data_IF_823409178225
#
_entry.id   IF_823409178225
#
_cell.length_a   1.000
_cell.length_b   1.000
_cell.length_c   1.000
_cell.angle_alpha   90.00
_cell.angle_beta   90.00
_cell.angle_gamma   90.00
#
_symmetry.space_group_name_H-M   'P 1'
#
loop_
_entity.id
_entity.type
_entity.pdbx_description
1 polymer ?
#
# COMPACT_ATOMS: atom_id res chain seq x y z
N UNK A 1 -17.88 65.56 -53.16
CA UNK A 1 -16.65 66.76 -53.60
C UNK A 1 -15.50 65.17 -52.93
N UNK A 2 -14.35 64.84 -53.87
CA UNK A 2 -13.99 65.67 -54.87
C UNK A 2 -12.55 66.20 -54.81
N UNK A 3 -11.70 66.05 -55.83
CA UNK A 3 -11.88 65.73 -57.24
C UNK A 3 -10.04 65.13 -57.74
N UNK A 4 -9.92 64.21 -58.64
CA UNK A 4 -9.34 63.76 -59.50
C UNK A 4 -8.66 65.20 -60.57
N UNK A 5 -7.27 65.01 -61.14
CA UNK A 5 -6.83 65.36 -62.14
C UNK A 5 -6.37 64.59 -63.06
N UNK A 6 -7.17 64.50 -64.45
CA UNK A 6 -6.42 63.75 -65.80
C UNK A 6 -5.31 64.26 -65.99
N UNK A 7 -4.44 63.96 -67.45
CA UNK A 7 -4.72 62.72 -68.40
C UNK A 7 -3.73 63.21 -69.52
N UNK A 8 -3.14 61.98 -70.30
CA UNK A 8 -2.79 62.24 -71.56
C UNK A 8 -1.24 62.67 -71.46
N UNK A 9 -0.26 62.52 -71.93
CA UNK A 9 0.04 61.77 -73.49
C UNK A 9 1.05 62.01 -74.66
N UNK A 10 1.37 61.25 -75.33
CA UNK A 10 1.26 59.91 -75.93
C UNK A 10 2.41 58.87 -75.59
N UNK A 11 2.97 57.84 -76.28
CA UNK A 11 2.99 57.95 -77.88
C UNK A 11 2.93 56.26 -78.16
N UNK A 12 3.33 55.90 -79.30
CA UNK A 12 3.40 53.82 -79.91
C UNK A 12 4.64 53.62 -80.11
N UNK A 13 5.22 52.84 -79.93
CA UNK A 13 5.40 51.38 -80.84
C UNK A 13 6.51 50.20 -80.83
N UNK A 14 5.94 48.93 -81.91
CA UNK A 14 6.96 48.12 -81.55
C UNK A 14 7.59 47.20 -80.98
N UNK A 15 7.76 45.39 -81.29
CA UNK A 15 8.28 44.54 -80.85
C UNK A 15 8.51 43.96 -79.41
N UNK A 16 8.33 43.35 -78.71
CA UNK A 16 8.84 41.62 -79.53
C UNK A 16 7.53 40.51 -79.02
N UNK A 17 6.79 39.90 -79.33
CA UNK A 17 6.08 38.26 -78.58
C UNK A 17 7.63 37.38 -78.20
N UNK A 18 7.31 36.37 -77.21
CA UNK A 18 7.79 35.09 -76.68
C UNK A 18 7.62 34.46 -77.44
N UNK A 19 8.02 33.17 -78.02
CA UNK A 19 8.15 31.73 -78.43
C UNK A 19 8.27 30.58 -77.38
N UNK A 20 7.58 30.10 -77.52
CA UNK A 20 7.49 28.28 -76.88
C UNK A 20 8.66 28.32 -75.66
N UNK A 21 8.03 27.02 -74.58
CA UNK A 21 8.54 26.36 -73.99
C UNK A 21 7.29 25.29 -73.88
N UNK A 22 7.87 23.80 -74.90
CA UNK A 22 6.78 22.97 -74.79
C UNK A 22 6.72 21.88 -73.52
N UNK A 23 5.25 21.81 -73.67
CA UNK A 23 4.75 21.00 -72.84
C UNK A 23 5.39 18.96 -73.25
N UNK A 24 5.61 18.71 -72.37
CA UNK A 24 6.19 17.01 -72.46
C UNK A 24 5.81 16.27 -71.43
N UNK A 25 4.69 15.19 -71.67
CA UNK A 25 3.85 14.49 -70.42
C UNK A 25 4.76 13.79 -69.65
N UNK A 26 4.24 13.26 -68.56
CA UNK A 26 4.11 11.94 -68.11
C UNK A 26 4.72 10.65 -67.60
N UNK A 27 5.89 10.66 -66.77
CA UNK A 27 6.69 9.52 -66.62
C UNK A 27 5.94 9.44 -64.52
N UNK A 28 4.77 9.01 -64.28
CA UNK A 28 4.68 8.00 -63.06
C UNK A 28 5.58 6.97 -62.69
N UNK A 29 6.51 7.21 -61.75
CA UNK A 29 7.47 6.06 -61.43
C UNK A 29 7.26 6.49 -59.83
N UNK A 30 6.36 4.87 -59.05
CA UNK A 30 6.36 4.80 -57.92
C UNK A 30 7.57 3.94 -56.82
N UNK A 31 8.16 5.35 -56.58
CA UNK A 31 9.34 4.90 -55.35
C UNK A 31 9.59 5.96 -54.33
N UNK A 32 8.72 6.58 -53.91
CA UNK A 32 8.58 7.38 -53.14
C UNK A 32 7.59 6.37 -51.36
N UNK A 33 7.74 5.49 -51.67
CA UNK A 33 7.96 3.95 -50.11
C UNK A 33 8.70 4.30 -49.36
N UNK A 34 7.85 5.08 -48.29
CA UNK A 34 8.04 4.90 -46.37
C UNK A 34 9.58 5.56 -46.33
N UNK A 35 10.57 6.42 -47.00
CA UNK A 35 11.51 6.64 -46.36
C UNK A 35 11.98 7.34 -45.44
N UNK A 36 10.56 7.25 -44.12
CA UNK A 36 10.31 7.54 -42.75
C UNK A 36 12.12 7.90 -42.17
N UNK A 37 13.11 9.25 -42.57
CA UNK A 37 14.60 9.05 -41.79
C UNK A 37 13.93 9.02 -40.81
N UNK A 38 14.21 8.15 -39.90
CA UNK A 38 14.32 8.36 -38.07
C UNK A 38 15.39 9.22 -38.04
N UNK A 39 14.48 10.58 -36.91
CA UNK A 39 15.69 11.59 -36.54
C UNK A 39 16.39 11.01 -35.36
N UNK A 40 17.60 10.33 -35.94
CA UNK A 40 18.42 9.40 -34.59
C UNK A 40 19.25 10.99 -34.21
N UNK A 41 19.47 10.74 -32.93
CA UNK A 41 20.09 11.71 -32.63
C UNK A 41 21.90 11.16 -32.28
N UNK A 42 21.49 12.74 -32.96
CA UNK A 42 22.69 13.29 -33.77
C UNK A 42 24.37 13.10 -32.54
N UNK A 43 23.80 12.68 -31.58
CA UNK A 43 24.46 12.73 -29.98
C UNK A 43 24.24 11.67 -29.20
N UNK A 44 23.85 10.62 -29.87
CA UNK A 44 23.05 9.58 -28.93
C UNK A 44 24.22 8.97 -28.35
N UNK A 45 25.11 8.94 -28.71
CA UNK A 45 26.64 8.26 -28.33
C UNK A 45 27.69 8.75 -27.46
N UNK A 46 27.07 10.33 -27.00
CA UNK A 46 27.89 11.07 -26.04
C UNK A 46 26.79 11.27 -24.81
N UNK A 47 25.87 10.45 -24.55
CA UNK A 47 24.96 10.48 -23.64
C UNK A 47 26.06 10.17 -22.45
N UNK A 48 26.59 8.84 -22.41
CA UNK A 48 27.53 8.60 -21.08
C UNK A 48 28.42 9.45 -20.99
N UNK A 49 29.33 9.68 -21.91
CA UNK A 49 30.23 10.72 -21.55
C UNK A 49 30.30 12.26 -21.06
N UNK A 50 28.72 12.95 -21.27
CA UNK A 50 28.15 14.24 -20.95
C UNK A 50 27.97 14.02 -19.50
N UNK A 51 26.82 12.71 -19.02
CA UNK A 51 26.45 12.08 -17.81
C UNK A 51 28.33 11.89 -16.78
N UNK A 52 29.28 11.41 -17.11
CA UNK A 52 30.53 11.31 -16.30
C UNK A 52 31.15 12.69 -16.44
N UNK A 53 31.04 12.96 -17.28
CA UNK A 53 31.66 14.59 -17.08
C UNK A 53 30.54 15.41 -16.22
N UNK A 54 29.59 15.53 -15.78
CA UNK A 54 28.37 16.46 -15.34
C UNK A 54 28.92 15.37 -13.70
N UNK A 55 29.07 14.56 -13.77
CA UNK A 55 28.90 14.10 -12.51
C UNK A 55 29.81 14.06 -11.72
N UNK A 56 31.00 13.82 -12.50
CA UNK A 56 32.47 14.24 -11.98
C UNK A 56 32.94 15.69 -11.55
N UNK A 57 32.35 16.56 -12.32
CA UNK A 57 31.99 18.06 -11.79
C UNK A 57 31.67 18.26 -10.71
N UNK A 58 30.34 17.73 -10.72
CA UNK A 58 29.35 17.89 -9.67
C UNK A 58 29.51 17.31 -8.40
N UNK A 59 30.39 16.48 -8.20
CA UNK A 59 31.22 15.40 -6.97
C UNK A 59 32.37 16.35 -6.72
N UNK A 60 33.15 16.94 -7.67
CA UNK A 60 34.17 17.92 -7.41
C UNK A 60 33.88 19.34 -6.56
N UNK A 61 32.72 19.71 -6.75
CA UNK A 61 32.52 21.01 -6.42
C UNK A 61 31.78 21.08 -4.38
N UNK A 62 31.24 19.96 -4.76
CA UNK A 62 30.57 19.49 -3.06
C UNK A 62 30.95 18.80 -2.42
N UNK A 63 32.66 18.34 -3.11
CA UNK A 63 33.54 17.57 -2.07
C UNK A 63 34.27 18.41 -1.93
N UNK A 64 34.73 19.60 -2.36
CA UNK A 64 35.79 21.07 -1.85
C UNK A 64 35.26 21.33 -0.74
N UNK A 65 36.03 21.70 0.35
CA UNK A 65 36.03 22.37 1.73
C UNK A 65 35.57 23.83 1.36
N UNK A 66 34.71 23.92 1.51
CA UNK A 66 34.03 25.32 1.62
C UNK A 66 33.15 25.49 2.55
N UNK A 67 33.13 26.91 3.18
CA UNK A 67 31.94 27.40 4.57
C UNK A 67 30.74 26.77 3.99
N UNK A 68 29.40 26.60 4.96
CA UNK A 68 28.48 26.34 4.39
C UNK A 68 27.56 27.65 3.94
N UNK A 69 28.46 28.56 3.86
CA UNK A 69 27.76 29.90 3.25
C UNK A 69 28.24 30.05 1.86
N UNK A 70 29.30 29.34 1.25
CA UNK A 70 29.67 29.73 0.28
C UNK A 70 28.52 28.76 -0.78
N UNK A 71 27.56 27.66 -0.92
CA UNK A 71 27.40 27.33 -1.97
C UNK A 71 26.31 28.39 -2.16
N UNK A 72 26.30 28.06 -3.85
CA UNK A 72 26.12 28.69 -4.91
C UNK A 72 24.52 29.02 -5.09
N UNK A 73 23.66 29.84 -5.32
CA UNK A 73 22.00 29.59 -5.92
C UNK A 73 22.02 28.93 -6.92
N UNK A 74 23.19 28.80 -8.49
CA UNK A 74 23.36 28.25 -9.33
C UNK A 74 24.16 26.61 -9.34
N UNK A 75 24.71 26.60 -8.23
CA UNK A 75 25.14 24.86 -8.21
C UNK A 75 23.23 24.53 -7.68
N UNK A 76 22.87 24.47 -6.52
CA UNK A 76 21.40 24.05 -7.02
C UNK A 76 20.76 24.02 -7.91
N UNK A 77 20.55 25.24 -9.19
CA UNK A 77 19.83 24.87 -10.24
C UNK A 77 20.44 24.07 -11.25
N UNK A 78 22.34 23.78 -11.40
CA UNK A 78 22.47 23.22 -12.01
C UNK A 78 22.28 21.49 -11.01
N UNK A 79 22.28 21.37 -10.38
CA UNK A 79 21.89 19.73 -9.63
C UNK A 79 20.95 19.56 -9.92
N UNK A 80 19.51 20.75 -10.24
CA UNK A 80 18.12 20.42 -10.29
C UNK A 80 18.15 20.19 -11.81
N UNK A 81 18.97 20.44 -12.50
CA UNK A 81 18.61 20.27 -14.20
C UNK A 81 19.40 18.56 -14.51
N UNK A 82 20.06 18.48 -14.13
CA UNK A 82 21.11 17.42 -13.74
C UNK A 82 20.35 15.82 -12.97
N UNK A 83 19.42 16.18 -12.09
CA UNK A 83 18.85 15.24 -11.61
C UNK A 83 18.20 14.03 -12.45
N UNK A 84 18.26 14.48 -13.82
CA UNK A 84 17.80 12.70 -14.94
C UNK A 84 19.29 11.86 -14.58
N UNK A 85 19.84 12.39 -14.14
CA UNK A 85 21.41 11.44 -13.59
C UNK A 85 21.28 10.89 -12.55
N UNK A 86 21.30 9.51 -12.62
CA UNK A 86 21.17 8.66 -11.02
C UNK A 86 21.84 9.14 -9.92
N UNK A 87 23.63 9.11 -10.40
CA UNK A 87 24.51 9.77 -9.18
C UNK A 87 24.31 11.45 -9.10
N UNK A 88 23.24 12.19 -10.13
CA UNK A 88 23.49 13.40 -9.58
C UNK A 88 22.14 13.72 -8.83
N UNK A 89 21.33 13.06 -8.55
CA UNK A 89 20.11 12.96 -7.27
C UNK A 89 20.87 12.41 -6.15
N UNK A 90 21.84 11.14 -6.08
CA UNK A 90 22.39 10.42 -4.82
C UNK A 90 23.46 11.54 -4.01
N UNK A 91 24.02 12.17 -4.84
CA UNK A 91 25.10 13.82 -4.74
C UNK A 91 23.93 14.92 -4.22
N UNK A 92 22.93 15.17 -4.24
CA UNK A 92 22.53 16.05 -4.32
C UNK A 92 21.48 15.51 -2.69
N UNK A 93 20.75 14.56 -2.72
CA UNK A 93 20.00 13.88 -2.03
C UNK A 93 21.04 14.15 -0.29
N UNK A 94 22.02 14.01 -0.38
CA UNK A 94 23.33 13.44 0.75
C UNK A 94 23.66 14.94 1.67
N UNK A 95 23.36 16.21 1.01
CA UNK A 95 23.29 17.47 1.38
C UNK A 95 21.89 18.28 1.60
N UNK A 96 20.98 17.59 1.28
CA UNK A 96 20.03 18.34 1.07
C UNK A 96 18.74 19.07 2.40
N UNK A 97 18.98 18.41 3.62
CA UNK A 97 18.71 18.87 4.63
C UNK A 97 18.91 20.29 4.79
N UNK A 98 20.38 20.65 4.68
CA UNK A 98 21.58 21.33 5.05
C UNK A 98 20.84 22.90 4.28
N UNK A 99 20.59 22.55 2.69
CA UNK A 99 20.06 23.43 1.90
C UNK A 99 19.19 24.10 2.32
N UNK A 100 18.16 22.81 2.63
CA UNK A 100 16.90 23.16 3.25
C UNK A 100 16.79 24.66 4.41
N UNK A 101 17.47 24.03 5.14
CA UNK A 101 17.54 25.06 6.78
C UNK A 101 18.34 26.32 6.12
N UNK A 102 19.16 26.48 5.07
CA UNK A 102 19.42 28.01 4.89
C UNK A 102 18.95 28.87 4.51
N UNK A 103 18.38 29.92 5.10
CA UNK A 103 17.37 30.91 4.55
C UNK A 103 17.61 31.24 2.99
N UNK A 104 18.72 31.41 3.01
CA UNK A 104 19.32 32.65 1.81
C UNK A 104 19.41 31.11 0.68
N UNK A 105 19.21 29.66 0.60
CA UNK A 105 19.20 28.83 -0.27
C UNK A 105 17.84 27.72 -0.15
N UNK A 106 17.50 28.18 0.84
CA UNK A 106 15.60 27.38 0.80
C UNK A 106 14.40 27.29 -0.43
N UNK A 107 14.66 28.13 -1.07
CA UNK A 107 14.01 28.28 -2.09
C UNK A 107 14.34 27.44 -3.29
N UNK A 108 15.86 27.45 -4.02
CA UNK A 108 16.13 26.48 -4.96
C UNK A 108 16.61 25.55 -4.07
N UNK A 109 16.62 24.77 -3.04
CA UNK A 109 16.78 23.73 -2.10
C UNK A 109 15.26 22.98 -2.61
N UNK A 110 14.33 23.76 -2.70
CA UNK A 110 13.04 23.27 -2.52
C UNK A 110 12.85 22.87 -4.22
N UNK A 111 13.01 23.67 -4.78
CA UNK A 111 13.43 23.46 -6.16
C UNK A 111 14.02 22.21 -6.61
N UNK A 112 15.27 22.17 -6.26
CA UNK A 112 15.60 21.18 -5.82
C UNK A 112 15.34 19.54 -5.35
N UNK A 113 14.63 19.46 -4.20
CA UNK A 113 13.74 18.72 -3.55
C UNK A 113 13.03 18.08 -4.51
N UNK A 114 12.30 19.17 -5.55
CA UNK A 114 10.93 18.36 -6.14
C UNK A 114 11.47 17.48 -7.37
N UNK A 115 12.93 18.01 -8.35
CA UNK A 115 13.81 17.45 -8.98
C UNK A 115 14.28 16.07 -9.18
N UNK A 116 14.64 15.51 -7.55
CA UNK A 116 15.49 14.85 -6.98
C UNK A 116 14.34 13.73 -7.15
N UNK A 117 12.85 13.90 -6.54
CA UNK A 117 11.77 12.96 -6.00
C UNK A 117 11.29 12.95 -6.91
N UNK A 118 11.37 13.98 -8.35
CA UNK A 118 10.13 13.29 -9.77
C UNK A 118 10.80 12.54 -10.34
N UNK A 119 12.63 12.71 -10.65
CA UNK A 119 13.26 11.77 -11.43
C UNK A 119 13.82 10.61 -10.41
N UNK A 120 13.43 10.68 -9.80
CA UNK A 120 13.97 9.21 -8.83
C UNK A 120 12.97 7.93 -9.51
N UNK A 121 12.59 7.62 -10.83
CA UNK A 121 11.93 6.92 -11.43
C UNK A 121 12.51 5.66 -12.48
N UNK A 122 13.67 5.06 -12.05
CA UNK A 122 14.11 4.19 -12.64
C UNK A 122 14.38 3.22 -11.20
N UNK A 123 14.09 3.13 -9.92
CA UNK A 123 14.00 2.21 -9.03
C UNK A 123 15.60 1.55 -8.47
N UNK A 124 16.52 2.02 -9.57
CA UNK A 124 18.40 1.54 -9.54
C UNK A 124 18.48 1.86 -8.10
N UNK A 125 19.99 0.93 -7.70
CA UNK A 125 20.58 1.08 -6.21
C UNK A 125 20.58 2.83 -6.27
N UNK A 126 20.46 3.22 -6.61
CA UNK A 126 20.71 4.98 -6.35
C UNK A 126 19.56 5.27 -5.87
N UNK A 127 18.65 5.22 -6.93
CA UNK A 127 17.09 5.72 -6.17
C UNK A 127 16.82 4.94 -5.06
N UNK A 128 16.95 4.30 -4.53
CA UNK A 128 17.11 3.55 -3.29
C UNK A 128 17.89 3.91 -2.82
N UNK A 129 19.04 3.73 -2.47
CA UNK A 129 19.91 5.02 -1.43
C UNK A 129 19.59 6.59 -1.69
N UNK A 130 18.67 7.41 -2.49
CA UNK A 130 17.42 8.43 -2.42
C UNK A 130 16.87 8.60 -1.51
N UNK A 131 16.17 7.22 -1.62
CA UNK A 131 14.78 7.06 -0.69
C UNK A 131 14.98 7.28 0.89
N UNK A 132 16.24 6.07 0.91
CA UNK A 132 17.44 6.21 1.95
C UNK A 132 17.74 7.49 2.38
N UNK A 133 17.95 8.39 2.06
CA UNK A 133 18.47 9.86 2.31
C UNK A 133 17.69 10.55 2.76
N UNK A 134 16.44 10.57 1.24
CA UNK A 134 15.42 11.37 1.79
C UNK A 134 14.66 11.29 3.43
N UNK A 135 14.27 10.18 3.49
CA UNK A 135 13.44 9.78 5.13
C UNK A 135 14.11 10.13 6.36
N UNK A 136 15.74 10.64 5.85
CA UNK A 136 16.66 11.34 7.19
C UNK A 136 16.10 13.28 7.35
N UNK A 137 16.02 13.72 6.70
CA UNK A 137 15.83 14.83 6.46
C UNK A 137 14.78 14.82 7.67
N UNK A 138 15.51 16.39 8.29
CA UNK A 138 14.58 16.49 9.60
C UNK A 138 14.52 17.82 9.02
N UNK A 139 13.02 18.62 9.27
CA UNK A 139 12.30 19.64 8.92
C UNK A 139 11.61 20.12 9.94
N UNK A 140 11.97 21.36 10.92
CA UNK A 140 11.08 22.16 11.76
C UNK A 140 10.24 23.47 10.99
N UNK A 141 9.99 24.16 10.14
CA UNK A 141 8.96 24.64 9.79
C UNK A 141 8.10 24.28 8.79
N UNK A 142 6.73 24.37 9.12
CA UNK A 142 5.40 23.87 9.03
C UNK A 142 5.27 24.31 7.31
N UNK A 143 5.48 25.36 6.56
CA UNK A 143 5.84 25.56 4.98
C UNK A 143 6.32 24.36 4.38
N UNK A 144 8.16 24.50 4.80
CA UNK A 144 8.77 23.50 4.54
C UNK A 144 8.49 22.05 4.47
N UNK A 145 8.53 21.60 5.44
CA UNK A 145 7.54 20.11 5.94
C UNK A 145 6.55 20.32 4.89
N UNK A 146 5.48 20.51 4.66
CA UNK A 146 4.04 20.65 3.31
C UNK A 146 4.93 20.64 1.83
N UNK A 147 5.94 21.19 1.82
CA UNK A 147 6.58 21.58 0.63
C UNK A 147 7.22 19.63 0.45
N UNK A 148 7.61 19.30 1.39
CA UNK A 148 8.37 17.92 1.14
C UNK A 148 7.69 16.58 1.24
N UNK A 149 6.40 16.80 2.35
CA UNK A 149 5.35 15.83 1.79
C UNK A 149 4.87 15.88 0.45
N UNK A 150 4.87 16.83 -0.25
CA UNK A 150 4.36 17.02 -2.09
C UNK A 150 5.60 16.59 -2.46
N UNK A 151 6.69 17.14 -2.22
CA UNK A 151 7.75 15.96 -2.86
C UNK A 151 7.62 14.67 -2.39
N UNK A 152 7.46 14.11 -1.77
CA UNK A 152 7.23 12.73 -1.21
C UNK A 152 6.07 12.29 -2.56
N UNK A 153 4.78 13.10 -2.71
CA UNK A 153 3.66 12.16 -3.68
C UNK A 153 4.64 12.26 -5.09
N UNK A 154 5.50 13.36 -5.10
CA UNK A 154 6.21 13.10 -6.57
C UNK A 154 6.90 12.01 -6.57
N UNK A 155 7.68 11.61 -5.57
CA UNK A 155 8.38 10.31 -5.15
C UNK A 155 7.47 9.16 -5.58
N UNK A 156 6.28 9.04 -4.90
CA UNK A 156 5.29 7.78 -5.65
C UNK A 156 4.80 8.29 -6.95
N UNK A 157 4.56 8.90 -7.28
CA UNK A 157 4.55 9.34 -8.63
C UNK A 157 5.42 8.45 -9.99
N UNK A 158 6.85 9.23 -9.61
CA UNK A 158 8.25 8.97 -10.27
C UNK A 158 8.32 7.12 -10.84
N UNK A 159 8.56 6.41 -9.72
CA UNK A 159 8.02 4.60 -9.74
C UNK A 159 7.14 4.04 -9.02
N UNK A 160 6.64 3.03 -9.57
CA UNK A 160 5.35 2.28 -8.60
C UNK A 160 6.40 1.75 -7.34
N UNK A 161 7.15 1.20 -7.50
CA UNK A 161 8.11 0.49 -6.67
C UNK A 161 8.77 1.27 -4.89
N UNK A 162 8.73 2.18 -5.46
CA UNK A 162 9.24 3.27 -4.67
C UNK A 162 8.23 3.55 -3.05
N UNK A 163 6.57 3.15 -3.68
CA UNK A 163 5.99 3.24 -2.48
C UNK A 163 6.41 1.70 -1.58
N UNK A 164 6.63 0.85 -1.93
CA UNK A 164 6.94 -0.14 -1.11
C UNK A 164 8.23 -0.26 -0.39
N UNK A 165 9.32 0.24 -1.19
CA UNK A 165 10.81 0.81 -0.72
C UNK A 165 10.26 1.71 0.70
N UNK A 166 10.06 3.18 0.19
CA UNK A 166 9.72 3.75 1.16
C UNK A 166 8.70 3.79 2.79
N UNK A 167 7.74 2.51 2.75
CA UNK A 167 6.97 2.16 3.15
C UNK A 167 8.20 1.10 4.27
N UNK A 168 8.71 0.24 3.61
CA UNK A 168 9.60 -0.44 4.41
C UNK A 168 11.06 0.56 5.18
N UNK A 169 11.45 1.05 4.71
CA UNK A 169 12.73 2.17 5.36
C UNK A 169 12.14 2.98 6.74
N UNK A 170 10.30 3.28 6.67
CA UNK A 170 10.12 4.15 7.43
C UNK A 170 9.65 3.22 8.77
N UNK A 171 9.37 1.91 8.38
CA UNK A 171 8.99 1.01 9.55
C UNK A 171 10.48 0.77 10.37
N UNK A 172 11.63 0.36 9.72
CA UNK A 172 12.95 0.10 9.65
C UNK A 172 13.58 1.22 10.96
N UNK A 173 13.47 2.12 10.48
CA UNK A 173 13.54 3.62 11.17
C UNK A 173 13.14 3.81 12.26
N UNK A 174 11.26 3.73 12.78
CA UNK A 174 10.75 3.66 13.86
C UNK A 174 11.03 2.29 15.24
N UNK A 175 11.72 1.19 13.94
CA UNK A 175 12.22 -0.11 15.32
C UNK A 175 13.50 0.42 15.49
N UNK A 176 14.16 1.02 14.89
CA UNK A 176 16.02 1.37 15.62
C UNK A 176 16.04 2.71 15.93
N UNK A 177 17.07 2.86 15.97
CA UNK A 177 17.71 4.06 16.71
C UNK A 177 17.44 5.50 15.98
N UNK A 178 17.53 5.15 14.49
CA UNK A 178 17.18 6.43 13.31
C UNK A 178 16.32 6.65 13.18
N UNK A 179 14.81 6.62 14.25
CA UNK A 179 14.16 7.46 14.73
C UNK A 179 13.90 8.92 14.08
N UNK A 180 13.03 9.62 12.83
CA UNK A 180 12.68 10.55 12.80
C UNK A 180 11.52 11.28 12.90
N UNK A 181 11.22 12.45 13.73
CA UNK A 181 9.60 12.84 13.92
C UNK A 181 9.11 12.78 12.58
N UNK A 182 9.20 13.07 11.03
CA UNK A 182 8.57 13.40 10.59
C UNK A 182 8.55 12.14 9.90
N UNK A 183 8.76 10.57 10.32
CA UNK A 183 8.26 9.73 9.81
C UNK A 183 6.87 9.23 9.71
N UNK A 184 5.90 9.56 10.91
CA UNK A 184 4.72 8.93 10.97
C UNK A 184 3.90 9.95 10.15
N UNK A 185 4.27 11.69 9.97
CA UNK A 185 3.61 12.50 8.66
C UNK A 185 3.98 11.73 7.18
N UNK A 186 4.96 11.35 7.13
CA UNK A 186 5.60 10.45 5.71
C UNK A 186 4.72 9.59 5.68
N UNK A 187 4.54 8.54 7.04
CA UNK A 187 3.33 7.62 6.58
C UNK A 187 1.93 7.93 6.61
N UNK A 188 1.41 8.84 6.85
CA UNK A 188 -0.17 9.28 6.63
C UNK A 188 -0.06 9.95 5.39
N UNK A 189 0.67 10.67 4.70
CA UNK A 189 1.23 11.29 3.22
C UNK A 189 0.93 10.01 2.08
N UNK A 190 1.62 8.72 2.63
CA UNK A 190 2.07 7.64 1.77
C UNK A 190 0.38 6.78 1.79
N UNK A 191 -0.25 6.90 3.01
CA UNK A 191 -1.54 6.24 3.09
C UNK A 191 -2.69 6.90 2.27
N UNK A 192 -2.52 8.55 2.54
CA UNK A 192 -3.23 9.40 1.79
C UNK A 192 -2.95 9.18 0.12
N UNK A 193 -2.37 8.83 -0.41
CA UNK A 193 -1.61 8.91 -1.85
C UNK A 193 -1.86 7.51 -2.24
N UNK A 194 -1.74 6.15 -1.08
CA UNK A 194 -2.14 4.87 -2.08
C UNK A 194 -2.86 4.73 -0.97
N UNK A 195 -4.52 4.77 -0.90
CA UNK A 195 -5.33 3.94 0.37
C UNK A 195 -5.59 2.41 0.00
N UNK A 196 -5.22 1.83 -0.79
CA UNK A 196 -5.46 0.45 -0.99
C UNK A 196 -4.19 -0.45 -1.51
N UNK A 197 -3.20 0.54 -1.65
CA UNK A 197 -1.33 -0.29 -1.86
C UNK A 197 -0.68 -0.07 -0.57
N UNK A 198 -1.11 1.40 0.02
CA UNK A 198 0.15 1.29 1.02
C UNK A 198 -0.15 0.58 2.19
N UNK A 199 -1.34 0.01 2.89
CA UNK A 199 -1.76 -0.92 4.08
C UNK A 199 -1.22 -2.83 3.57
N UNK A 200 -1.29 -2.62 1.80
CA UNK A 200 -0.60 -3.90 1.64
C UNK A 200 0.71 -4.22 1.87
N UNK A 201 1.39 -3.08 1.35
CA UNK A 201 3.21 -2.87 1.75
C UNK A 201 3.79 -2.88 3.54
N UNK A 202 2.35 -1.60 3.76
CA UNK A 202 2.90 -2.24 5.42
C UNK A 202 2.78 -3.74 5.94
N UNK A 203 1.60 -4.06 5.53
CA UNK A 203 1.64 -6.17 5.94
C UNK A 203 2.56 -6.54 5.69
N UNK A 204 3.20 -6.32 4.19
CA UNK A 204 4.29 -7.42 3.79
C UNK A 204 5.54 -6.75 4.78
N UNK A 205 5.86 -5.93 4.77
CA UNK A 205 6.86 -5.36 6.55
C UNK A 205 6.67 -6.08 7.61
N UNK A 206 5.71 -6.23 7.51
CA UNK A 206 5.03 -6.63 8.87
C UNK A 206 4.73 -8.12 9.22
N UNK A 207 4.69 -9.01 7.68
CA UNK A 207 5.46 -10.16 8.09
C UNK A 207 6.90 -10.56 7.68
N UNK A 208 7.78 -9.69 7.45
CA UNK A 208 8.78 -9.70 7.09
C UNK A 208 9.97 -9.86 8.65
N UNK A 209 8.89 -8.45 9.60
CA UNK A 209 9.51 -8.98 11.29
C UNK A 209 8.87 -10.14 11.73
N UNK A 210 7.85 -10.43 11.48
CA UNK A 210 7.40 -11.90 11.87
C UNK A 210 7.84 -13.15 11.43
N UNK A 211 8.79 -13.39 10.81
CA UNK A 211 9.64 -13.59 9.98
C UNK A 211 11.42 -13.89 10.98
N UNK A 212 11.08 -12.97 11.34
CA UNK A 212 12.68 -12.65 12.29
C UNK A 212 13.02 -13.48 13.05
N UNK A 213 14.24 -13.95 13.76
CA UNK A 213 14.37 -14.53 14.88
C UNK A 213 14.30 -13.52 16.43
N UNK A 214 14.28 -12.44 15.98
CA UNK A 214 14.27 -11.81 17.45
C UNK A 214 12.33 -11.52 18.01
N UNK A 215 11.52 -11.79 19.00
CA UNK A 215 10.44 -11.50 18.72
C UNK A 215 9.78 -9.93 18.98
N UNK A 216 9.57 -9.86 17.20
CA UNK A 216 8.82 -8.50 17.02
C UNK A 216 7.35 -8.66 17.47
N UNK A 217 7.19 -9.17 17.46
CA UNK A 217 5.28 -8.97 17.59
C UNK A 217 4.76 -8.06 18.71
N UNK A 218 6.17 -7.70 19.85
CA UNK A 218 5.45 -7.06 20.63
C UNK A 218 5.91 -5.80 20.28
N UNK A 219 6.56 -5.58 19.94
CA UNK A 219 6.95 -4.36 18.84
C UNK A 219 6.20 -3.94 17.95
N UNK A 220 6.06 -4.59 16.82
CA UNK A 220 4.93 -4.28 16.04
C UNK A 220 3.29 -4.04 16.25
N UNK A 221 2.78 -5.02 17.64
CA UNK A 221 1.56 -4.50 17.82
C UNK A 221 1.76 -3.09 18.16
N UNK A 222 2.46 -2.28 19.46
CA UNK A 222 2.91 -1.13 19.71
C UNK A 222 2.96 -0.05 18.09
N UNK A 223 3.90 -0.69 17.15
CA UNK A 223 3.64 -0.03 15.75
C UNK A 223 2.88 0.85 15.49
N UNK A 224 1.81 -0.48 15.05
CA UNK A 224 0.99 -0.67 14.58
C UNK A 224 -0.25 0.02 14.97
N UNK A 225 -0.48 0.27 16.20
CA UNK A 225 -1.21 1.32 17.14
C UNK A 225 -0.98 2.71 16.76
N UNK A 226 0.79 3.17 16.74
CA UNK A 226 1.27 4.16 17.03
C UNK A 226 0.70 4.70 15.44
N UNK A 227 0.95 3.75 14.48
CA UNK A 227 0.71 4.31 12.48
C UNK A 227 -0.88 4.55 12.69
N UNK A 228 -1.99 3.45 13.34
CA UNK A 228 -3.32 3.98 12.98
C UNK A 228 -3.84 5.01 13.58
N UNK A 229 -3.26 5.29 14.92
CA UNK A 229 -3.30 6.53 15.67
C UNK A 229 -3.07 7.95 14.75
N UNK A 230 -1.37 7.76 14.08
CA UNK A 230 -0.77 9.31 13.57
C UNK A 230 -1.74 9.15 12.10
N UNK A 231 -1.99 7.93 11.57
CA UNK A 231 -3.05 8.35 10.53
C UNK A 231 -4.65 8.43 11.14
N UNK A 232 -4.95 8.90 11.72
CA UNK A 232 -6.18 9.78 12.46
C UNK A 232 -7.82 8.26 12.16
N UNK A 233 -7.12 6.94 12.33
CA UNK A 233 -7.92 5.63 11.63
C UNK A 233 -7.89 5.68 10.61
N UNK A 234 -7.90 6.31 9.49
CA UNK A 234 -7.99 6.67 8.24
C UNK A 234 -7.82 5.67 7.26
N UNK A 235 -6.84 4.34 7.77
CA UNK A 235 -6.34 2.97 7.40
C UNK A 235 -7.27 2.11 6.47
N UNK A 236 -7.13 1.90 5.48
CA UNK A 236 -8.08 0.30 5.06
C UNK A 236 -7.17 -0.92 5.94
N UNK A 237 -8.05 -0.79 6.88
CA UNK A 237 -7.95 -2.14 7.47
C UNK A 237 -8.17 -3.64 6.64
N UNK A 238 -8.96 -3.43 5.75
CA UNK A 238 -9.33 -4.88 5.12
C UNK A 238 -7.79 -5.00 4.30
N UNK A 239 -7.76 -4.18 3.25
CA UNK A 239 -6.33 -4.14 2.26
C UNK A 239 -4.92 -4.17 3.60
N UNK A 240 -5.19 -3.89 4.78
CA UNK A 240 -4.06 -4.45 5.94
C UNK A 240 -4.07 -5.63 5.84
N UNK A 241 -5.09 -6.67 6.06
CA UNK A 241 -5.32 -7.31 7.26
C UNK A 241 -5.03 -8.67 5.60
N UNK A 242 -5.73 -8.14 4.47
CA UNK A 242 -5.45 -9.09 2.97
C UNK A 242 -4.08 -9.41 2.91
N UNK A 243 -3.12 -8.34 2.84
CA UNK A 243 -1.33 -8.00 2.83
C UNK A 243 -0.95 -9.10 4.06
N UNK A 244 -1.89 -9.29 5.03
CA UNK A 244 -1.02 -10.01 6.29
C UNK A 244 -1.40 -11.86 5.26
N UNK A 245 -2.67 -11.84 4.78
CA UNK A 245 -2.83 -12.80 4.11
C UNK A 245 -2.83 -13.56 3.12
N UNK A 246 -1.03 -12.63 2.52
CA UNK A 246 -0.98 -13.60 0.71
C UNK A 246 0.51 -13.78 1.42
N UNK A 247 0.16 -15.34 0.55
CA UNK A 247 1.46 -16.13 0.15
C UNK A 247 2.71 -15.54 -0.12
N UNK A 248 3.67 -15.76 0.84
CA UNK A 248 4.76 -15.37 0.30
C UNK A 248 6.32 -16.42 -0.07
N UNK A 249 6.94 -15.82 -0.90
CA UNK A 249 7.36 -16.93 -2.04
C UNK A 249 9.14 -16.81 -2.31
N UNK A 250 9.30 -15.77 -1.57
CA UNK A 250 10.51 -15.16 -1.30
C UNK A 250 11.63 -16.32 -0.44
N UNK A 251 12.89 -16.24 -0.36
CA UNK A 251 13.60 -18.14 -0.44
C UNK A 251 13.66 -17.61 1.41
N UNK A 252 13.62 -16.73 2.01
CA UNK A 252 13.44 -15.95 3.45
C UNK A 252 12.39 -17.17 3.87
N UNK A 253 10.97 -17.26 3.44
CA UNK A 253 9.95 -17.71 4.11
C UNK A 253 9.96 -19.17 3.56
N UNK A 254 10.16 -19.74 2.12
CA UNK A 254 10.67 -21.24 2.06
C UNK A 254 11.53 -21.72 3.03
N UNK A 255 12.57 -21.11 3.54
CA UNK A 255 13.26 -21.98 3.91
C UNK A 255 13.05 -21.95 5.35
N UNK A 256 11.95 -21.61 5.90
CA UNK A 256 10.75 -21.81 7.20
C UNK A 256 10.38 -23.40 7.47
N UNK A 257 9.96 -23.61 6.16
CA UNK A 257 9.79 -25.15 6.36
C UNK A 257 10.53 -26.40 6.54
N UNK A 258 11.64 -26.30 6.50
CA UNK A 258 12.98 -26.88 7.24
C UNK A 258 12.89 -26.70 8.91
N UNK A 259 12.48 -25.67 9.08
CA UNK A 259 12.01 -25.60 10.98
C UNK A 259 11.01 -25.42 11.37
N UNK A 260 9.78 -26.11 11.06
CA UNK A 260 8.38 -26.26 11.77
C UNK A 260 8.02 -25.60 12.99
N UNK A 261 8.72 -25.27 14.15
CA UNK A 261 8.64 -24.33 14.92
C UNK A 261 8.35 -22.45 13.96
N UNK A 262 9.10 -22.17 13.43
CA UNK A 262 9.40 -20.86 13.14
C UNK A 262 8.16 -20.37 11.97
N UNK A 263 7.94 -21.40 11.50
CA UNK A 263 6.68 -20.86 10.20
C UNK A 263 5.06 -20.96 11.16
N UNK A 264 5.11 -21.90 12.21
CA UNK A 264 3.86 -22.00 12.91
C UNK A 264 4.12 -20.97 14.03
N UNK A 265 4.58 -20.56 14.66
CA UNK A 265 5.16 -18.69 15.29
C UNK A 265 4.65 -17.44 14.32
N UNK A 266 4.87 -17.79 13.18
CA UNK A 266 4.89 -16.59 11.96
C UNK A 266 3.57 -16.65 11.93
N UNK A 267 2.40 -17.89 11.68
CA UNK A 267 1.14 -17.62 11.46
C UNK A 267 0.44 -17.57 12.39
N UNK A 268 1.08 -18.19 14.16
CA UNK A 268 -0.26 -17.48 14.96
C UNK A 268 0.38 -16.27 15.45
N UNK A 269 1.33 -15.60 15.17
CA UNK A 269 1.80 -14.09 15.32
C UNK A 269 0.89 -13.34 14.53
N UNK A 270 1.01 -14.19 13.36
CA UNK A 270 0.20 -13.23 12.32
C UNK A 270 -1.56 -12.73 12.63
N UNK A 271 -2.08 -14.10 13.39
CA UNK A 271 -3.03 -13.92 13.69
C UNK A 271 -3.63 -13.17 14.87
N UNK A 272 -2.32 -12.65 15.92
CA UNK A 272 -2.73 -11.37 16.64
C UNK A 272 -2.28 -10.19 16.46
N UNK A 273 -1.77 -10.17 15.30
CA UNK A 273 -1.83 -8.62 14.21
C UNK A 273 -2.97 -8.82 13.74
N UNK A 274 -3.88 -9.40 12.96
CA UNK A 274 -5.34 -9.23 12.33
C UNK A 274 -6.20 -9.52 13.23
N UNK A 275 -6.31 -9.50 14.16
CA UNK A 275 -6.88 -9.52 15.67
C UNK A 275 -6.83 -7.95 16.48
N UNK A 276 -5.78 -7.66 16.58
CA UNK A 276 -4.97 -6.75 16.89
C UNK A 276 -5.93 -5.36 15.79
N UNK A 277 -5.64 -5.54 14.27
CA UNK A 277 -6.26 -4.55 13.68
C UNK A 277 -7.63 -4.56 12.95
N UNK A 278 -8.71 -5.76 13.73
CA UNK A 278 -9.97 -5.98 13.60
C UNK A 278 -10.18 -4.77 14.97
N UNK A 279 -9.71 -5.01 15.81
CA UNK A 279 -9.72 -3.91 17.49
C UNK A 279 -9.20 -2.27 17.21
N UNK A 280 -8.22 -2.08 16.32
CA UNK A 280 -8.10 -0.83 16.01
C UNK A 280 -9.06 -0.36 15.30
N UNK A 281 -10.06 -1.10 14.55
CA UNK A 281 -11.14 -0.78 13.62
C UNK A 281 -11.68 0.26 14.76
N UNK A 282 -12.20 -0.24 15.95
CA UNK A 282 -12.60 0.76 16.64
C UNK A 282 -12.80 2.31 17.39
N UNK A 283 -12.83 2.82 16.42
CA UNK A 283 -12.89 4.54 16.14
C UNK A 283 -13.60 5.02 17.28
N UNK A 284 -13.41 6.29 17.99
CA UNK A 284 -14.49 7.12 18.85
C UNK A 284 -16.05 6.97 18.28
N UNK A 285 -16.26 6.84 17.01
CA UNK A 285 -17.64 7.21 16.41
C UNK A 285 -18.18 5.43 16.45
N UNK A 286 -17.33 4.73 16.47
CA UNK A 286 -17.68 2.99 16.57
C UNK A 286 -17.82 2.75 17.91
N UNK A 287 -17.30 3.58 19.20
CA UNK A 287 -16.96 3.59 20.32
C UNK A 287 -18.27 3.81 21.03
N UNK A 288 -18.57 5.17 20.36
CA UNK A 288 -19.67 6.02 20.67
C UNK A 288 -21.41 5.56 19.96
N UNK A 289 -21.27 5.03 19.01
CA UNK A 289 -22.32 3.99 18.45
C UNK A 289 -22.23 2.68 19.19
N UNK A 290 -21.54 2.09 19.64
CA UNK A 290 -21.79 0.68 20.72
C UNK A 290 -22.08 0.88 21.80
N UNK A 291 -21.74 2.15 22.40
CA UNK A 291 -22.37 2.65 23.40
C UNK A 291 -23.61 3.00 23.47
N UNK A 292 -24.05 3.85 22.44
CA UNK A 292 -25.54 3.90 22.27
C UNK A 292 -26.46 2.70 21.78
N UNK A 293 -26.06 1.85 21.10
CA UNK A 293 -26.78 0.61 20.90
C UNK A 293 -27.45 -0.01 22.02
N UNK A 294 -25.92 -0.32 22.99
CA UNK A 294 -26.03 -0.93 24.47
C UNK A 294 -27.12 -0.45 25.32
N UNK A 295 -27.58 1.10 25.24
CA UNK A 295 -28.71 1.17 25.90
C UNK A 295 -29.87 1.32 24.99
N UNK A 296 -30.10 0.91 23.76
CA UNK A 296 -31.39 0.98 22.74
C UNK A 296 -31.33 2.28 21.90
N UNK A 297 -30.27 2.99 22.11
CA UNK A 297 -30.69 4.14 21.52
C UNK A 297 -29.73 3.96 19.75
N UNK A 298 -30.51 3.91 18.94
CA UNK A 298 -29.95 4.22 17.79
C UNK A 298 -29.85 5.24 16.96
N UNK A 299 -28.72 5.40 17.43
CA UNK A 299 -27.90 6.46 16.88
C UNK A 299 -26.56 6.04 15.97
N UNK A 300 -26.12 6.25 15.46
CA UNK A 300 -24.85 6.56 14.83
C UNK A 300 -24.67 4.83 14.00
N UNK A 301 -25.76 4.62 13.77
CA UNK A 301 -25.89 2.57 13.08
C UNK A 301 -25.08 2.47 12.00
N UNK A 302 -25.39 3.49 11.03
CA UNK A 302 -24.24 3.34 9.93
C UNK A 302 -22.47 3.62 9.99
N UNK A 303 -21.87 4.01 10.95
CA UNK A 303 -20.92 4.13 11.62
C UNK A 303 -20.32 2.16 12.44
N UNK A 304 -21.82 2.01 12.49
CA UNK A 304 -21.38 0.76 13.60
C UNK A 304 -21.18 -0.89 12.89
N UNK A 305 -22.89 -0.32 11.89
CA UNK A 305 -22.99 -1.60 10.65
C UNK A 305 -21.59 -1.71 9.87
N UNK A 306 -21.22 -0.63 9.22
CA UNK A 306 -19.52 -0.63 8.41
C UNK A 306 -18.90 -0.81 8.93
N UNK A 307 -18.55 -0.77 10.46
CA UNK A 307 -17.26 -1.49 11.51
C UNK A 307 -17.95 -3.30 11.47
N UNK A 308 -18.78 -3.33 11.46
CA UNK A 308 -19.38 -5.05 11.76
C UNK A 308 -19.60 -5.58 10.16
N UNK A 309 -19.25 -4.59 9.41
CA UNK A 309 -19.61 -5.64 7.84
C UNK A 309 -17.88 -5.63 7.38
N UNK A 310 -17.24 -4.58 7.64
CA UNK A 310 -15.61 -4.86 7.44
C UNK A 310 -14.82 -5.88 8.31
N UNK A 311 -15.50 -5.98 10.11
CA UNK A 311 -14.81 -6.92 10.78
C UNK A 311 -15.43 -8.32 9.99
N UNK A 312 -16.67 -8.35 9.71
CA UNK A 312 -17.23 -9.87 8.74
C UNK A 312 -16.50 -10.64 7.75
N UNK A 313 -15.97 -9.38 6.95
CA UNK A 313 -15.09 -9.59 6.09
C UNK A 313 -13.69 -9.94 6.23
N UNK A 314 -12.99 -9.68 7.52
CA UNK A 314 -11.83 -9.76 7.66
C UNK A 314 -11.82 -11.26 7.99
N UNK A 315 -12.68 -12.11 8.50
CA UNK A 315 -13.05 -13.07 9.39
C UNK A 315 -13.45 -14.15 8.33
N UNK A 316 -13.89 -13.50 7.56
CA UNK A 316 -14.29 -14.48 6.39
C UNK A 316 -13.26 -14.83 5.84
N UNK A 317 -12.31 -13.37 5.29
CA UNK A 317 -10.80 -13.70 4.51
C UNK A 317 -9.48 -14.48 5.71
N UNK A 318 -9.84 -14.55 6.85
CA UNK A 318 -8.95 -14.83 7.74
C UNK A 318 -9.19 -16.62 8.00
N UNK A 319 -10.53 -17.21 7.75
CA UNK A 319 -11.00 -18.32 7.50
C UNK A 319 -10.42 -19.09 6.03
N UNK A 320 -10.66 -18.36 4.98
CA UNK A 320 -9.89 -18.57 4.18
C UNK A 320 -8.22 -18.99 3.78
N UNK A 321 -7.74 -17.57 4.45
CA UNK A 321 -6.61 -17.73 4.78
C UNK A 321 -5.32 -19.11 5.47
N UNK A 322 -6.44 -19.41 6.21
CA UNK A 322 -5.97 -20.77 6.98
C UNK A 322 -6.29 -21.90 6.37
N UNK A 323 -7.51 -21.87 5.96
CA UNK A 323 -7.83 -22.84 4.98
C UNK A 323 -7.45 -23.24 3.29
N UNK A 324 -6.49 -22.30 2.93
CA UNK A 324 -6.32 -22.27 1.68
C UNK A 324 -4.87 -21.98 1.55
N UNK A 325 -4.20 -20.91 2.32
CA UNK A 325 -2.87 -20.14 1.97
C UNK A 325 -2.05 -20.83 3.17
N UNK A 326 -2.49 -20.87 4.41
CA UNK A 326 -1.45 -21.26 5.25
C UNK A 326 -1.09 -22.72 4.64
N UNK A 327 -2.19 -23.78 4.63
CA UNK A 327 -1.71 -25.40 3.90
C UNK A 327 -1.02 -25.50 3.39
N UNK A 328 -1.21 -24.69 2.30
CA UNK A 328 -0.34 -24.71 1.03
C UNK A 328 0.85 -23.94 1.16
N UNK A 329 1.06 -23.67 1.86
CA UNK A 329 2.57 -23.05 2.27
C UNK A 329 3.57 -24.00 3.17
N UNK A 330 2.75 -24.35 4.49
CA UNK A 330 3.09 -25.43 6.03
C UNK A 330 1.73 -26.20 6.56
N UNK A 331 2.47 -27.06 6.56
CA UNK A 331 1.65 -28.09 7.88
C UNK A 331 1.30 -27.54 9.39
N UNK A 332 0.40 -26.24 9.36
CA UNK A 332 0.44 -26.09 10.72
C UNK A 332 -0.03 -26.90 11.97
N UNK A 333 0.34 -27.36 13.11
CA UNK A 333 -0.11 -28.28 13.90
C UNK A 333 -1.08 -28.12 14.36
N UNK A 334 -1.86 -29.46 15.00
CA UNK A 334 -3.68 -29.41 15.15
C UNK A 334 -4.00 -28.03 16.41
N UNK A 335 -2.99 -28.09 17.51
CA UNK A 335 -3.44 -27.20 18.41
C UNK A 335 -3.19 -25.55 17.81
N UNK A 336 -2.58 -25.52 16.99
CA UNK A 336 -1.95 -23.62 16.63
C UNK A 336 -2.93 -23.46 15.52
N UNK A 337 -3.20 -24.38 14.48
CA UNK A 337 -4.36 -24.06 13.83
C UNK A 337 -5.83 -23.69 14.58
N UNK A 338 -5.88 -24.57 15.28
CA UNK A 338 -7.58 -24.58 15.82
C UNK A 338 -7.59 -23.15 16.93
N UNK A 339 -6.22 -22.90 17.46
CA UNK A 339 -5.95 -21.35 18.30
C UNK A 339 -6.37 -20.23 17.21
N UNK A 340 -5.45 -20.37 16.35
CA UNK A 340 -5.60 -19.61 15.48
C UNK A 340 -6.85 -19.35 14.87
N UNK A 341 -7.71 -20.38 14.54
CA UNK A 341 -8.89 -20.16 13.79
C UNK A 341 -10.22 -19.39 15.12
N UNK A 342 -10.42 -19.94 16.41
CA UNK A 342 -10.82 -19.19 17.13
C UNK A 342 -10.65 -17.99 17.79
N UNK A 343 -9.71 -17.67 17.73
CA UNK A 343 -8.47 -16.25 17.53
C UNK A 343 -9.32 -15.19 16.74
N UNK A 344 -9.23 -15.58 15.15
CA UNK A 344 -9.10 -14.56 14.60
C UNK A 344 -11.13 -14.30 14.62
N UNK A 345 -11.86 -15.28 14.86
CA UNK A 345 -13.36 -15.44 14.99
C UNK A 345 -13.61 -14.99 16.06
N UNK A 346 -12.84 -14.46 16.93
CA UNK A 346 -13.10 -13.66 18.81
C UNK A 346 -13.57 -14.88 19.31
N UNK A 347 -13.87 -16.15 19.69
CA UNK A 347 -14.16 -17.27 20.21
C UNK A 347 -12.99 -17.95 21.42
N UNK A 348 -12.12 -17.88 20.84
CA UNK A 348 -10.40 -18.04 21.76
C UNK A 348 -10.61 -16.95 23.19
N UNK A 349 -10.09 -17.86 24.28
CA UNK A 349 -9.79 -17.18 25.72
C UNK A 349 -9.50 -15.49 25.83
N UNK A 350 -10.38 -14.67 26.15
CA UNK A 350 -10.14 -13.00 26.07
C UNK A 350 -8.57 -13.10 26.43
N UNK A 351 -7.70 -13.59 27.51
CA UNK A 351 -6.22 -13.56 27.63
C UNK A 351 -5.80 -13.48 26.28
N UNK A 352 -5.79 -14.27 25.59
CA UNK A 352 -4.95 -14.40 24.22
C UNK A 352 -4.90 -12.80 23.55
N UNK A 353 -5.67 -12.22 23.60
CA UNK A 353 -5.99 -10.67 22.55
C UNK A 353 -5.23 -10.06 23.25
N UNK A 354 -4.91 -9.36 24.36
CA UNK A 354 -3.95 -8.59 25.21
C UNK A 354 -2.99 -9.03 26.09
N UNK A 355 -2.65 -10.25 26.19
CA UNK A 355 -1.44 -11.24 27.06
C UNK A 355 -0.15 -9.99 26.60
N UNK A 356 -0.06 -9.58 25.23
CA UNK A 356 1.30 -8.92 24.62
C UNK A 356 1.90 -8.19 24.75
N UNK A 357 0.79 -6.86 24.85
CA UNK A 357 1.37 -5.37 25.53
C UNK A 357 -0.15 -4.93 26.62
N UNK A 358 -0.68 -5.46 27.21
CA UNK A 358 -2.15 -5.08 28.07
C UNK A 358 -3.09 -4.45 27.39
N UNK A 359 -3.21 -4.21 26.10
CA UNK A 359 -4.25 -3.37 25.66
C UNK A 359 -5.26 -4.36 24.65
N UNK A 360 -6.35 -3.86 24.75
CA UNK A 360 -7.30 -2.69 24.77
C UNK A 360 -7.07 -2.46 26.81
N UNK A 361 -6.81 -1.62 27.06
CA UNK A 361 -6.94 -0.79 28.53
C UNK A 361 -8.43 -1.76 29.22
N UNK A 362 -8.50 -2.18 30.60
CA UNK A 362 -8.97 -3.29 31.12
C UNK A 362 -10.45 -3.03 31.42
N UNK A 363 -11.01 -1.81 31.43
CA UNK A 363 -12.54 -1.43 31.53
C UNK A 363 -13.02 -1.22 30.00
N UNK A 364 -12.44 -1.66 28.70
CA UNK A 364 -12.64 -1.19 27.47
C UNK A 364 -12.50 -2.61 27.02
N UNK A 365 -11.79 -3.45 27.55
CA UNK A 365 -11.81 -5.05 26.77
C UNK A 365 -12.52 -5.89 26.58
N UNK A 366 -13.94 -6.29 27.47
CA UNK A 366 -15.01 -6.56 27.16
C UNK A 366 -16.07 -5.70 26.15
N UNK A 367 -15.84 -4.92 26.24
CA UNK A 367 -16.33 -3.78 25.12
C UNK A 367 -15.99 -4.10 23.53
N UNK A 368 -14.20 -3.97 23.50
CA UNK A 368 -13.54 -4.55 22.58
C UNK A 368 -13.97 -5.27 21.78
N UNK A 369 -13.90 -6.32 22.81
CA UNK A 369 -13.99 -8.06 21.90
C UNK A 369 -15.47 -8.27 21.85
N UNK A 370 -16.29 -7.99 22.65
CA UNK A 370 -17.72 -8.04 22.40
C UNK A 370 -18.10 -7.12 20.84
N UNK A 371 -17.76 -6.05 20.71
CA UNK A 371 -17.82 -5.43 19.27
C UNK A 371 -17.41 -6.32 18.37
N UNK A 372 -16.13 -6.82 17.95
CA UNK A 372 -15.21 -7.72 17.18
C UNK A 372 -15.91 -8.60 17.28
N UNK A 373 -16.65 -9.49 17.82
CA UNK A 373 -17.41 -10.98 17.75
C UNK A 373 -19.32 -10.65 17.46
N UNK A 374 -19.67 -9.93 17.89
CA UNK A 374 -21.30 -8.97 16.97
C UNK A 374 -21.11 -8.79 16.07
N UNK A 375 -21.09 -9.92 15.30
CA UNK A 375 -20.60 -9.62 14.00
C UNK A 375 -21.47 -10.25 12.92
N UNK A 376 -22.16 -9.68 11.69
CA UNK A 376 -22.78 -10.80 10.76
C UNK A 376 -21.98 -11.63 9.96
N UNK A 377 -22.45 -12.98 10.32
CA UNK A 377 -21.76 -14.25 9.32
C UNK A 377 -22.22 -14.03 8.22
N UNK A 378 -20.99 -14.20 7.19
CA UNK A 378 -20.89 -14.52 5.59
C UNK A 378 -21.02 -15.66 5.44
N UNK A 379 -21.79 -16.26 4.50
CA UNK A 379 -22.28 -17.41 4.00
C UNK A 379 -20.59 -17.94 3.77
N UNK A 380 -19.86 -18.04 2.88
CA UNK A 380 -18.01 -18.34 2.65
C UNK A 380 -17.75 -18.51 4.38
N UNK A 381 -17.86 -17.82 5.22
CA UNK A 381 -17.25 -18.72 6.48
C UNK A 381 -17.66 -19.62 6.87
N UNK A 382 -19.45 -19.91 6.72
CA UNK A 382 -20.02 -20.68 7.20
C UNK A 382 -19.54 -22.02 6.19
N UNK A 383 -19.72 -21.69 4.70
CA UNK A 383 -19.15 -22.64 4.46
C UNK A 383 -17.74 -23.19 3.93
N UNK A 384 -16.97 -22.59 4.10
CA UNK A 384 -15.66 -22.62 4.56
C UNK A 384 -15.27 -23.71 5.76
N UNK A 385 -16.31 -23.36 7.08
CA UNK A 385 -16.38 -24.18 8.19
C UNK A 385 -16.89 -25.54 7.86
N UNK A 386 -17.69 -26.07 7.01
CA UNK A 386 -18.40 -27.38 6.33
C UNK A 386 -17.25 -27.90 5.12
N UNK A 387 -16.57 -26.81 4.44
CA UNK A 387 -15.31 -27.70 3.88
C UNK A 387 -14.20 -27.94 4.91
N UNK A 388 -13.92 -27.46 6.23
CA UNK A 388 -13.22 -27.84 7.35
C UNK A 388 -13.56 -29.34 7.80
N UNK A 389 -14.64 -30.07 7.49
CA UNK A 389 -14.99 -31.45 8.21
C UNK A 389 -14.07 -32.55 7.06
N UNK A 390 -13.37 -31.75 5.92
CA UNK A 390 -12.78 -32.79 4.94
C UNK A 390 -11.36 -33.21 5.85
N UNK A 391 -10.81 -34.26 6.12
CA UNK A 391 -9.91 -35.14 6.68
C UNK A 391 -8.50 -34.54 6.45
N UNK A 392 -8.12 -33.35 5.67
CA UNK A 392 -6.59 -32.77 5.21
C UNK A 392 -6.73 -31.60 6.51
N UNK A 393 -7.84 -31.18 7.09
CA UNK A 393 -7.95 -29.68 8.30
C UNK A 393 -7.75 -30.15 9.32
N UNK A 394 -7.31 -29.90 10.70
CA UNK A 394 -6.86 -30.46 11.56
C UNK A 394 -7.56 -29.68 12.41
N UNK A 395 -9.27 -30.17 12.23
CA UNK A 395 -10.38 -29.67 13.25
C UNK A 395 -11.36 -30.94 13.28
N UNK A 396 -11.97 -31.16 14.37
CA UNK A 396 -13.01 -32.01 14.42
C UNK A 396 -14.04 -31.59 14.35
N UNK A 397 -14.91 -32.98 13.43
CA UNK A 397 -16.08 -32.58 12.84
C UNK A 397 -17.60 -31.80 13.89
N UNK A 398 -17.01 -31.89 14.89
CA UNK A 398 -17.64 -32.08 16.12
C UNK A 398 -17.28 -30.47 16.42
N UNK A 399 -16.12 -30.15 16.48
CA UNK A 399 -15.77 -28.84 17.17
C UNK A 399 -16.23 -27.64 16.44
N UNK A 400 -16.31 -28.19 14.90
CA UNK A 400 -16.16 -27.36 13.68
C UNK A 400 -17.71 -27.08 13.76
N UNK A 401 -18.99 -28.10 14.26
CA UNK A 401 -20.21 -28.11 14.30
C UNK A 401 -21.31 -27.04 15.53
N UNK A 402 -20.19 -27.03 16.50
CA UNK A 402 -20.29 -26.42 17.68
C UNK A 402 -19.89 -25.03 17.60
N UNK A 403 -18.65 -24.61 16.82
CA UNK A 403 -18.34 -23.19 16.59
C UNK A 403 -19.22 -22.51 15.30
N UNK A 404 -19.52 -23.45 14.13
CA UNK A 404 -20.04 -22.52 13.23
C UNK A 404 -21.73 -22.68 14.11
N UNK A 405 -22.71 -23.56 14.91
CA UNK A 405 -23.73 -23.16 15.87
C UNK A 405 -23.32 -22.18 16.49
N UNK A 406 -22.11 -21.90 17.20
CA UNK A 406 -22.16 -21.03 18.00
C UNK A 406 -22.11 -19.30 16.94
N UNK A 407 -21.35 -19.09 16.04
CA UNK A 407 -21.46 -18.15 14.96
C UNK A 407 -23.07 -17.77 14.71
N UNK A 408 -23.41 -19.22 14.22
CA UNK A 408 -24.99 -18.50 13.81
C UNK A 408 -25.90 -18.04 15.14
N UNK A 409 -25.71 -18.01 16.47
CA UNK A 409 -26.14 -17.42 16.93
C UNK A 409 -25.90 -16.40 17.28
N UNK A 410 -25.01 -16.06 17.41
CA UNK A 410 -23.61 -15.02 17.55
C UNK A 410 -24.95 -13.49 16.06
N UNK A 411 -24.21 -13.93 15.38
CA UNK A 411 -25.45 -13.11 14.03
C UNK A 411 -26.58 -13.19 14.11
N UNK A 412 -27.31 -14.36 14.38
CA UNK A 412 -28.68 -14.32 14.80
C UNK A 412 -28.62 -13.12 15.98
N UNK A 413 -28.48 -13.07 16.85
CA UNK A 413 -28.39 -12.26 17.90
C UNK A 413 -28.30 -10.52 17.41
N UNK A 414 -27.38 -10.36 16.08
CA UNK A 414 -27.05 -9.42 15.77
C UNK A 414 -27.82 -8.47 14.69
N UNK A 415 -28.51 -9.80 14.09
CA UNK A 415 -29.50 -9.76 12.86
C UNK A 415 -30.82 -9.40 13.64
N UNK A 416 -31.22 -9.23 14.93
CA UNK A 416 -32.31 -9.87 15.44
C UNK A 416 -33.47 -8.74 15.01
N UNK A 417 -32.85 -7.67 15.51
CA UNK A 417 -33.43 -5.71 15.14
C UNK A 417 -33.25 -5.31 13.36
N UNK A 418 -33.34 -6.27 12.62
CA UNK A 418 -33.14 -6.12 10.87
C UNK A 418 -33.95 -7.18 10.23
N UNK A 419 -34.83 -6.70 9.78
CA UNK A 419 -35.31 -8.13 8.85
C UNK A 419 -34.84 -9.26 8.11
N UNK A 420 -33.92 -9.45 7.98
CA UNK A 420 -33.16 -10.60 7.22
C UNK A 420 -33.22 -11.70 8.05
N UNK A 421 -33.33 -12.13 8.98
CA UNK A 421 -33.27 -12.92 10.05
C UNK A 421 -34.15 -14.17 9.01
N UNK A 422 -35.04 -14.17 8.53
CA UNK A 422 -35.75 -15.28 7.51
C UNK A 422 -34.47 -15.89 6.93
N UNK A 423 -33.64 -16.17 6.34
CA UNK A 423 -32.69 -16.48 5.26
C UNK A 423 -31.71 -17.43 6.42
N UNK A 424 -31.16 -16.75 7.21
CA UNK A 424 -30.05 -17.42 7.94
C UNK A 424 -30.76 -18.52 8.77
N UNK A 425 -31.89 -18.43 9.33
CA UNK A 425 -32.82 -19.88 9.76
C UNK A 425 -33.48 -20.62 8.57
N UNK A 426 -33.20 -20.40 7.36
CA UNK A 426 -33.47 -21.69 6.35
C UNK A 426 -32.03 -22.56 6.36
N UNK A 427 -31.20 -21.29 5.77
CA UNK A 427 -29.75 -22.11 5.59
C UNK A 427 -29.21 -23.19 6.77
N UNK A 428 -28.94 -22.42 8.07
CA UNK A 428 -28.83 -23.39 9.24
C UNK A 428 -29.54 -24.62 9.09
N UNK A 429 -30.90 -25.00 8.93
CA UNK A 429 -31.35 -26.09 8.71
C UNK A 429 -30.93 -26.92 7.61
N UNK A 430 -30.62 -26.43 6.75
CA UNK A 430 -29.92 -27.19 5.65
C UNK A 430 -28.44 -28.29 6.03
N UNK A 431 -27.63 -26.44 6.63
CA UNK A 431 -26.36 -26.81 7.38
C UNK A 431 -26.28 -28.12 8.28
N UNK A 432 -27.85 -28.26 9.11
CA UNK A 432 -27.78 -29.38 10.03
C UNK A 432 -28.16 -30.65 9.31
N UNK A 433 -29.07 -30.50 8.37
CA UNK A 433 -29.28 -32.06 7.27
C UNK A 433 -27.51 -32.19 6.93
N UNK A 434 -27.09 -31.42 5.90
CA UNK A 434 -25.30 -31.92 5.44
C UNK A 434 -24.78 -32.53 6.23
N UNK A 435 -24.40 -32.08 7.86
CA UNK A 435 -23.48 -32.78 8.96
C UNK A 435 -24.56 -33.33 9.74
N UNK A 436 -25.28 -34.64 9.45
CA UNK A 436 -26.10 -35.52 9.92
C UNK A 436 -25.65 -36.23 8.85
N UNK A 437 -25.22 -36.08 7.42
CA UNK A 437 -25.17 -37.31 6.37
C UNK A 437 -23.95 -37.53 6.49
N UNK A 438 -23.46 -38.46 7.22
CA UNK A 438 -22.13 -39.07 7.28
C UNK A 438 -22.29 -39.84 5.54
N UNK A 439 -20.85 -40.38 5.08
CA UNK A 439 -20.50 -40.18 3.47
C UNK A 439 -20.15 -41.69 3.66
N UNK A 440 -21.31 -42.68 4.66
CA UNK A 440 -21.30 -44.27 4.33
C UNK A 440 -22.94 -44.28 4.59
N UNK A 441 -23.42 -45.68 3.63
CA UNK A 441 -24.83 -45.84 3.59
C UNK A 441 -25.85 -44.98 2.69
N UNK A 442 -25.13 -44.86 1.46
CA UNK A 442 -26.40 -44.45 0.48
C UNK A 442 -26.04 -45.58 -1.01
N UNK A 443 -26.31 -46.59 -0.14
CA UNK A 443 -26.69 -47.66 -1.01
C UNK A 443 -28.48 -47.92 -1.32
N UNK A 444 -28.84 -47.52 -2.95
CA UNK A 444 -30.21 -47.28 -2.49
C UNK A 444 -30.64 -48.68 -2.98
N UNK A 445 -31.47 -49.31 -2.98
CA UNK A 445 -32.30 -50.34 -3.66
C UNK A 445 -32.75 -50.06 -4.53
N UNK A 446 -32.58 -50.81 -5.68
CA UNK A 446 -33.34 -50.33 -7.33
C UNK A 446 -34.79 -50.78 -7.11
N UNK A 447 -35.26 -49.55 -7.68
CA UNK A 447 -36.82 -49.61 -8.16
C UNK A 447 -36.99 -48.92 -9.75
#
# INVERSE_FOLDING_TARGET
AGASPHLAGEEEDKNQEPPDLLIAEDKTSSDEETQIHSRLRRYEDLGESVEEYVVEMLREQLNRRQPMDSVSRNLLRLLAATCGYCQARLLAVQKLEIWLQNPKLTRPAQELLMSVCTNCNTHSSDDVEVISNLIKIRLKPKPLLNHYMLCIKELLNAHKDNLGTLVKFLLFNELSNMRNPNNMQVLYTVMQHAPDGAPKYLAMVFQDLLVNKEDYLRASRLLLREIVKQTKHEMNFQAFCLGLMQERKETQFQDLDHKNRYSAHTYVTGSDLLTLAMMLGITGQVKEAGLAWDKGEKKHLDQLRAFQRQIAAIQRDAVWWLHTIVPAMFKLPAKDYVHCLYKVLFTEQPETYYKWDNWPPEGDRNFFLRLCSEVPLLEDTLMRLVMGLSRDLPLGPADAMELAKHLVKRAAGVQAEDDNLVSLRRRFRAFNCVARSDPISIEQPLG
#
